data_IF_770769856609
#
_entry.id   IF_770769856609
#
_cell.length_a   1.000
_cell.length_b   1.000
_cell.length_c   1.000
_cell.angle_alpha   90.00
_cell.angle_beta   90.00
_cell.angle_gamma   90.00
#
_symmetry.space_group_name_H-M   'P 1'
#
loop_
_entity.id
_entity.type
_entity.pdbx_description
1 polymer ?
2 non-polymer ?
3 non-polymer ?
4 water ?
#
# COMPACT_ATOMS: atom_id res chain seq x y z
N UNK A 6 12.54 11.82 -17.98
CA UNK A 6 12.24 12.88 -18.94
C UNK A 6 10.73 13.02 -19.05
N UNK A 7 10.07 11.88 -19.28
CA UNK A 7 8.62 11.78 -19.22
C UNK A 7 8.20 11.83 -17.76
N UNK A 8 7.24 12.70 -17.42
CA UNK A 8 6.76 12.77 -16.04
C UNK A 8 6.10 11.46 -15.60
N UNK A 9 6.31 11.05 -14.36
CA UNK A 9 5.59 9.90 -13.82
C UNK A 9 4.09 10.22 -13.78
N UNK A 10 3.23 9.30 -14.27
CA UNK A 10 1.80 9.63 -14.29
C UNK A 10 1.20 9.54 -12.88
N UNK A 11 0.00 10.07 -12.71
CA UNK A 11 -0.73 9.90 -11.45
C UNK A 11 -1.94 8.98 -11.63
N UNK A 12 -2.29 8.30 -10.55
CA UNK A 12 -3.47 7.46 -10.54
C UNK A 12 -4.40 7.97 -9.42
N UNK A 13 -5.70 7.96 -9.71
CA UNK A 13 -6.74 8.35 -8.74
C UNK A 13 -7.85 7.31 -8.74
N UNK A 14 -8.51 7.13 -7.60
CA UNK A 14 -9.69 6.24 -7.55
C UNK A 14 -10.94 7.06 -7.21
N UNK A 15 -12.02 6.78 -7.93
CA UNK A 15 -13.29 7.44 -7.71
C UNK A 15 -14.32 6.34 -7.50
N UNK A 16 -15.04 6.37 -6.38
CA UNK A 16 -15.13 7.41 -5.34
C UNK A 16 -14.00 7.41 -4.32
N UNK A 17 -13.23 6.34 -4.27
CA UNK A 17 -12.18 6.21 -3.29
C UNK A 17 -11.50 4.87 -3.38
N UNK A 18 -10.61 4.58 -2.43
CA UNK A 18 -9.79 3.38 -2.51
C UNK A 18 -10.38 2.24 -1.68
N UNK A 19 -11.31 2.59 -0.79
CA UNK A 19 -12.02 1.59 0.01
C UNK A 19 -13.45 1.44 -0.51
N UNK A 20 -13.76 0.28 -1.07
CA UNK A 20 -14.95 0.11 -1.89
C UNK A 20 -15.83 -1.06 -1.44
N UNK A 21 -17.14 -0.81 -1.26
CA UNK A 21 -18.01 -1.92 -0.87
C UNK A 21 -18.08 -2.97 -1.96
N UNK A 22 -18.14 -4.22 -1.53
CA UNK A 22 -18.34 -5.34 -2.43
C UNK A 22 -19.51 -5.01 -3.35
N UNK A 23 -19.34 -5.24 -4.65
CA UNK A 23 -20.44 -5.03 -5.59
C UNK A 23 -20.55 -3.62 -6.13
N UNK A 24 -19.84 -2.67 -5.51
CA UNK A 24 -19.85 -1.29 -5.97
C UNK A 24 -18.84 -1.12 -7.09
N UNK A 25 -18.92 0.01 -7.77
CA UNK A 25 -17.94 0.30 -8.81
C UNK A 25 -16.79 1.15 -8.27
N UNK A 26 -15.67 1.08 -8.96
CA UNK A 26 -14.62 2.05 -8.76
C UNK A 26 -14.12 2.45 -10.15
N UNK A 27 -13.71 3.70 -10.29
CA UNK A 27 -13.10 4.17 -11.53
C UNK A 27 -11.69 4.67 -11.21
N UNK A 28 -10.72 4.13 -11.94
CA UNK A 28 -9.34 4.59 -11.87
C UNK A 28 -9.10 5.63 -12.97
N UNK A 29 -8.55 6.77 -12.57
CA UNK A 29 -8.22 7.83 -13.51
C UNK A 29 -6.72 7.96 -13.57
N UNK A 30 -6.18 7.74 -14.77
CA UNK A 30 -4.77 7.91 -15.06
C UNK A 30 -4.58 9.26 -15.74
N UNK A 31 -3.61 10.03 -15.26
CA UNK A 31 -3.31 11.34 -15.80
C UNK A 31 -1.83 11.49 -16.08
N UNK A 32 -1.52 12.19 -17.16
CA UNK A 32 -0.14 12.39 -17.55
C UNK A 32 -0.03 13.65 -18.37
N UNK A 33 1.08 13.76 -19.14
CA UNK A 33 1.30 14.95 -19.94
C UNK A 33 0.40 14.95 -21.18
N UNK A 34 0.42 16.04 -21.92
CA UNK A 34 -0.31 16.07 -23.17
C UNK A 34 0.42 15.11 -24.13
N UNK A 35 -0.33 14.52 -25.07
CA UNK A 35 0.27 13.68 -26.08
C UNK A 35 0.44 12.20 -25.75
N UNK A 36 -0.16 11.75 -24.65
CA UNK A 36 -0.14 10.31 -24.36
C UNK A 36 -0.96 9.56 -25.43
N UNK A 37 -0.41 8.45 -25.91
CA UNK A 37 -1.10 7.67 -26.94
C UNK A 37 -1.86 6.50 -26.31
N UNK A 38 -1.28 5.90 -25.29
CA UNK A 38 -1.89 4.77 -24.59
C UNK A 38 -1.69 4.92 -23.09
N UNK A 39 -2.78 4.77 -22.33
CA UNK A 39 -2.71 4.56 -20.88
C UNK A 39 -2.94 3.08 -20.56
N UNK A 40 -2.17 2.57 -19.60
CA UNK A 40 -2.29 1.18 -19.14
C UNK A 40 -2.49 1.14 -17.64
N UNK A 41 -3.54 0.46 -17.21
CA UNK A 41 -3.77 0.25 -15.80
C UNK A 41 -3.13 -1.09 -15.47
N UNK A 42 -2.20 -1.09 -14.53
CA UNK A 42 -1.53 -2.31 -14.12
C UNK A 42 -2.13 -2.86 -12.84
N UNK A 43 -2.68 -4.07 -12.95
CA UNK A 43 -3.28 -4.76 -11.80
C UNK A 43 -2.27 -5.78 -11.26
N UNK A 44 -1.57 -5.39 -10.20
CA UNK A 44 -0.45 -6.19 -9.70
C UNK A 44 -0.84 -7.60 -9.25
N UNK A 45 -1.96 -7.74 -8.55
CA UNK A 45 -2.24 -9.00 -7.86
C UNK A 45 -2.19 -10.26 -8.78
N UNK A 46 -2.68 -10.17 -10.01
CA UNK A 46 -2.59 -11.33 -10.91
C UNK A 46 -1.78 -11.03 -12.17
N UNK A 47 -1.03 -9.95 -12.13
CA UNK A 47 -0.17 -9.56 -13.24
C UNK A 47 -0.95 -9.41 -14.55
N UNK A 48 -2.03 -8.66 -14.50
CA UNK A 48 -2.79 -8.35 -15.71
C UNK A 48 -2.85 -6.83 -15.86
N UNK A 49 -3.38 -6.37 -16.99
CA UNK A 49 -3.47 -4.94 -17.24
C UNK A 49 -4.61 -4.63 -18.19
N UNK A 50 -4.95 -3.35 -18.28
CA UNK A 50 -5.92 -2.85 -19.24
C UNK A 50 -5.29 -1.69 -19.98
N UNK A 51 -5.43 -1.72 -21.30
CA UNK A 51 -4.91 -0.66 -22.17
C UNK A 51 -6.06 0.15 -22.73
N UNK A 52 -5.82 1.44 -22.94
CA UNK A 52 -6.79 2.26 -23.67
C UNK A 52 -6.10 3.34 -24.48
N UNK A 53 -6.60 3.54 -25.71
CA UNK A 53 -6.17 4.65 -26.56
C UNK A 53 -7.18 5.80 -26.49
N UNK A 54 -8.21 5.64 -25.67
CA UNK A 54 -9.25 6.64 -25.55
C UNK A 54 -8.81 7.77 -24.61
N UNK A 55 -7.89 8.57 -25.10
CA UNK A 55 -7.22 9.60 -24.31
C UNK A 55 -7.81 10.97 -24.62
N UNK A 56 -8.03 11.78 -23.60
CA UNK A 56 -8.47 13.15 -23.82
C UNK A 56 -7.84 14.12 -22.80
N UNK A 57 -8.05 15.41 -23.00
CA UNK A 57 -7.40 16.41 -22.17
C UNK A 57 -8.35 17.14 -21.23
N UNK A 58 -7.93 17.30 -19.99
CA UNK A 58 -8.61 18.18 -19.05
C UNK A 58 -8.12 19.63 -19.22
N UNK A 59 -6.90 19.78 -19.72
CA UNK A 59 -6.29 21.10 -19.95
C UNK A 59 -5.20 20.98 -21.00
N UNK A 60 -4.63 22.11 -21.44
CA UNK A 60 -3.56 22.07 -22.45
C UNK A 60 -2.30 21.26 -22.08
N UNK A 61 -1.99 21.14 -20.80
CA UNK A 61 -0.79 20.45 -20.36
C UNK A 61 -1.04 19.03 -19.80
N UNK A 62 -2.26 18.53 -19.92
CA UNK A 62 -2.63 17.26 -19.30
C UNK A 62 -3.37 16.36 -20.29
N UNK A 63 -3.21 15.05 -20.13
CA UNK A 63 -4.14 14.12 -20.76
C UNK A 63 -4.49 13.03 -19.77
N UNK A 64 -5.55 12.27 -20.05
CA UNK A 64 -6.03 11.30 -19.09
C UNK A 64 -6.87 10.21 -19.74
N UNK A 65 -7.08 9.14 -19.00
CA UNK A 65 -7.91 8.03 -19.42
C UNK A 65 -8.54 7.44 -18.17
N UNK A 66 -9.63 6.70 -18.33
CA UNK A 66 -10.33 6.10 -17.20
C UNK A 66 -10.54 4.60 -17.40
N UNK A 67 -10.57 3.88 -16.29
CA UNK A 67 -10.77 2.43 -16.28
C UNK A 67 -11.79 2.15 -15.15
N UNK A 68 -12.92 1.56 -15.49
CA UNK A 68 -13.97 1.28 -14.51
C UNK A 68 -14.08 -0.21 -14.23
N UNK A 69 -14.19 -0.57 -12.95
CA UNK A 69 -14.58 -1.91 -12.53
C UNK A 69 -16.02 -1.76 -12.04
N UNK A 70 -16.96 -2.39 -12.75
CA UNK A 70 -18.38 -2.15 -12.50
C UNK A 70 -18.85 -2.70 -11.16
N UNK A 71 -18.41 -3.91 -10.84
CA UNK A 71 -18.82 -4.57 -9.61
C UNK A 71 -17.60 -5.20 -8.94
N UNK A 72 -17.03 -4.48 -7.97
CA UNK A 72 -15.84 -4.93 -7.28
C UNK A 72 -16.08 -6.25 -6.53
N UNK A 73 -15.14 -7.18 -6.64
CA UNK A 73 -15.17 -8.40 -5.81
C UNK A 73 -13.92 -8.44 -4.95
N UNK A 74 -13.85 -9.39 -4.03
CA UNK A 74 -12.67 -9.50 -3.17
C UNK A 74 -11.37 -9.69 -3.99
N UNK A 75 -11.49 -10.37 -5.14
CA UNK A 75 -10.35 -10.57 -6.01
C UNK A 75 -9.79 -9.28 -6.61
N UNK A 76 -10.56 -8.19 -6.57
CA UNK A 76 -10.07 -6.90 -7.06
C UNK A 76 -9.18 -6.12 -6.07
N UNK A 77 -9.14 -6.56 -4.81
CA UNK A 77 -8.24 -5.96 -3.83
C UNK A 77 -6.76 -6.12 -4.24
N UNK A 78 -5.97 -5.08 -3.99
CA UNK A 78 -4.56 -5.15 -4.28
C UNK A 78 -4.06 -3.87 -4.92
N UNK A 79 -2.77 -3.86 -5.29
CA UNK A 79 -2.14 -2.66 -5.84
C UNK A 79 -2.52 -2.40 -7.30
N UNK A 80 -2.73 -1.13 -7.63
CA UNK A 80 -2.98 -0.65 -8.99
C UNK A 80 -2.03 0.51 -9.31
N UNK A 81 -1.52 0.53 -10.54
CA UNK A 81 -0.65 1.62 -11.01
C UNK A 81 -1.06 2.00 -12.44
N UNK A 82 -0.69 3.22 -12.84
CA UNK A 82 -0.85 3.71 -14.21
C UNK A 82 0.54 3.75 -14.85
N UNK A 83 0.59 3.51 -16.16
CA UNK A 83 1.82 3.69 -16.90
C UNK A 83 1.34 4.19 -18.27
N UNK A 84 2.09 5.06 -18.92
CA UNK A 84 1.67 5.55 -20.23
C UNK A 84 2.71 5.41 -21.34
N UNK A 85 2.20 5.42 -22.57
CA UNK A 85 3.05 5.38 -23.74
C UNK A 85 2.94 6.73 -24.44
N UNK A 86 4.02 7.49 -24.41
CA UNK A 86 4.14 8.72 -25.19
C UNK A 86 5.39 8.55 -26.03
N UNK A 87 5.24 8.10 -27.30
CA UNK A 87 6.43 7.81 -28.11
C UNK A 87 7.51 8.86 -27.90
N UNK A 88 8.78 8.42 -27.78
CA UNK A 88 9.25 7.09 -28.17
C UNK A 88 9.01 5.97 -27.15
N UNK A 89 8.76 6.34 -25.90
CA UNK A 89 8.91 5.38 -24.80
C UNK A 89 7.72 5.27 -23.84
N UNK A 90 7.78 4.25 -22.98
CA UNK A 90 6.86 4.12 -21.85
C UNK A 90 7.42 4.92 -20.69
N UNK A 91 6.50 5.44 -19.88
CA UNK A 91 6.81 6.20 -18.69
C UNK A 91 7.20 5.26 -17.56
N UNK A 92 7.68 5.82 -16.46
CA UNK A 92 7.77 5.10 -15.22
C UNK A 92 6.37 4.82 -14.70
N UNK A 93 6.29 3.86 -13.80
CA UNK A 93 5.02 3.55 -13.19
C UNK A 93 4.66 4.63 -12.19
N UNK A 94 3.36 4.92 -12.10
CA UNK A 94 2.83 5.84 -11.10
C UNK A 94 3.03 5.23 -9.73
N UNK A 95 2.93 6.06 -8.71
CA UNK A 95 2.78 5.56 -7.35
C UNK A 95 1.57 4.62 -7.36
N UNK A 96 1.62 3.58 -6.54
CA UNK A 96 0.50 2.66 -6.46
C UNK A 96 -0.66 3.17 -5.59
N UNK A 97 -1.84 2.64 -5.89
CA UNK A 97 -3.04 2.87 -5.13
C UNK A 97 -3.46 1.50 -4.63
N UNK A 98 -3.81 1.40 -3.35
CA UNK A 98 -4.21 0.11 -2.81
C UNK A 98 -5.74 0.06 -2.75
N UNK A 99 -6.33 -0.77 -3.61
CA UNK A 99 -7.77 -0.99 -3.61
C UNK A 99 -8.08 -1.98 -2.50
N UNK A 100 -8.98 -1.59 -1.61
CA UNK A 100 -9.42 -2.45 -0.52
C UNK A 100 -10.91 -2.61 -0.61
N UNK A 101 -11.36 -3.83 -0.35
CA UNK A 101 -12.77 -4.12 -0.38
C UNK A 101 -13.35 -4.03 1.04
N UNK A 102 -14.51 -3.39 1.15
CA UNK A 102 -15.24 -3.26 2.40
C UNK A 102 -16.53 -4.09 2.24
N UNK A 103 -16.68 -5.17 3.00
CA UNK A 103 -17.82 -6.08 2.79
C UNK A 103 -19.15 -5.33 2.95
N UNK A 104 -19.11 -4.20 3.66
CA UNK A 104 -20.28 -3.36 3.86
C UNK A 104 -19.92 -1.87 3.70
N UNK B 6 -2.23 -13.74 3.76
CA UNK B 6 -2.05 -12.30 3.61
C UNK B 6 -0.61 -11.90 3.91
N UNK B 7 0.22 -11.89 2.88
CA UNK B 7 1.65 -11.58 3.03
C UNK B 7 1.93 -10.07 3.17
N UNK B 8 2.71 -9.70 4.20
CA UNK B 8 3.15 -8.33 4.44
C UNK B 8 3.92 -7.76 3.25
N UNK B 9 3.72 -6.48 2.91
CA UNK B 9 4.53 -5.82 1.88
C UNK B 9 5.97 -5.69 2.43
N UNK B 10 6.98 -6.09 1.63
CA UNK B 10 8.35 -5.98 2.15
C UNK B 10 8.79 -4.50 2.16
N UNK B 11 9.93 -4.21 2.78
CA UNK B 11 10.54 -2.89 2.66
C UNK B 11 11.84 -2.97 1.87
N UNK B 12 12.21 -1.85 1.26
CA UNK B 12 13.50 -1.72 0.57
C UNK B 12 14.28 -0.51 1.12
N UNK B 13 15.57 -0.70 1.32
CA UNK B 13 16.46 0.37 1.80
C UNK B 13 17.72 0.38 0.93
N UNK B 14 18.36 1.54 0.83
CA UNK B 14 19.65 1.62 0.16
C UNK B 14 20.76 2.03 1.12
N UNK B 15 21.87 1.30 1.06
CA UNK B 15 23.06 1.64 1.82
C UNK B 15 24.22 1.92 0.88
N UNK B 16 24.84 3.10 0.98
CA UNK B 16 24.73 4.10 2.05
C UNK B 16 23.46 4.93 1.99
N UNK B 17 22.88 5.02 0.80
CA UNK B 17 21.77 5.90 0.56
C UNK B 17 21.40 5.85 -0.91
N UNK B 18 20.53 6.76 -1.33
CA UNK B 18 19.94 6.72 -2.66
C UNK B 18 20.68 7.62 -3.66
N UNK B 19 21.55 8.48 -3.15
CA UNK B 19 22.36 9.32 -4.04
C UNK B 19 23.81 8.83 -3.98
N UNK B 20 24.26 8.23 -5.08
CA UNK B 20 25.55 7.54 -5.13
C UNK B 20 26.41 8.10 -6.25
N UNK B 21 27.68 8.42 -5.96
CA UNK B 21 28.62 8.85 -6.99
C UNK B 21 28.90 7.75 -7.99
N UNK B 22 29.04 8.12 -9.26
CA UNK B 22 29.44 7.18 -10.30
C UNK B 22 30.68 6.43 -9.82
N UNK B 23 30.68 5.10 -9.96
CA UNK B 23 31.84 4.31 -9.60
C UNK B 23 31.76 3.77 -8.19
N UNK B 24 30.89 4.38 -7.39
CA UNK B 24 30.69 3.97 -6.01
C UNK B 24 29.68 2.83 -5.92
N UNK B 25 29.61 2.19 -4.76
CA UNK B 25 28.69 1.08 -4.59
C UNK B 25 27.42 1.51 -3.87
N UNK B 26 26.38 0.70 -4.04
CA UNK B 26 25.14 0.84 -3.31
C UNK B 26 24.61 -0.56 -3.00
N UNK B 27 24.04 -0.74 -1.80
CA UNK B 27 23.44 -2.02 -1.45
C UNK B 27 21.98 -1.86 -1.12
N UNK B 28 21.16 -2.61 -1.83
CA UNK B 28 19.72 -2.65 -1.58
C UNK B 28 19.44 -3.78 -0.61
N UNK B 29 18.71 -3.45 0.46
CA UNK B 29 18.32 -4.44 1.46
C UNK B 29 16.80 -4.62 1.42
N UNK B 30 16.38 -5.85 1.13
CA UNK B 30 14.97 -6.21 1.14
C UNK B 30 14.65 -6.87 2.49
N UNK B 31 13.62 -6.37 3.17
CA UNK B 31 13.20 -6.95 4.45
C UNK B 31 11.76 -7.44 4.39
N UNK B 32 11.53 -8.63 4.91
CA UNK B 32 10.21 -9.23 4.89
C UNK B 32 9.97 -9.98 6.19
N UNK B 33 8.90 -10.80 6.21
CA UNK B 33 8.59 -11.57 7.41
C UNK B 33 9.54 -12.75 7.52
N UNK B 34 9.53 -13.42 8.66
CA UNK B 34 10.27 -14.65 8.78
C UNK B 34 9.75 -15.66 7.71
N UNK B 35 10.61 -16.56 7.25
CA UNK B 35 10.18 -17.62 6.34
C UNK B 35 10.15 -17.36 4.84
N UNK B 36 10.74 -16.25 4.40
CA UNK B 36 10.84 -15.98 2.96
C UNK B 36 11.75 -17.02 2.29
N UNK B 37 11.34 -17.49 1.11
CA UNK B 37 12.16 -18.37 0.29
C UNK B 37 13.07 -17.57 -0.66
N UNK B 38 12.49 -16.60 -1.35
CA UNK B 38 13.20 -15.84 -2.38
C UNK B 38 12.94 -14.34 -2.26
N UNK B 39 13.99 -13.54 -2.33
CA UNK B 39 13.83 -12.10 -2.49
C UNK B 39 14.22 -11.75 -3.93
N UNK B 40 13.47 -10.82 -4.50
CA UNK B 40 13.76 -10.33 -5.84
C UNK B 40 13.85 -8.82 -5.82
N UNK B 41 14.95 -8.31 -6.36
CA UNK B 41 15.10 -6.89 -6.58
C UNK B 41 14.57 -6.61 -7.98
N UNK B 42 13.61 -5.69 -8.07
CA UNK B 42 13.05 -5.30 -9.34
C UNK B 42 13.58 -3.95 -9.78
N UNK B 43 14.27 -3.95 -10.92
CA UNK B 43 14.89 -2.75 -11.48
C UNK B 43 14.01 -2.20 -12.61
N UNK B 44 13.29 -1.13 -12.30
CA UNK B 44 12.24 -0.69 -13.23
C UNK B 44 12.74 -0.23 -14.60
N UNK B 45 13.85 0.50 -14.64
CA UNK B 45 14.24 1.18 -15.87
C UNK B 45 14.21 0.27 -17.11
N UNK B 46 14.83 -0.90 -17.03
CA UNK B 46 14.91 -1.78 -18.19
C UNK B 46 14.23 -3.11 -17.94
N UNK B 47 13.34 -3.10 -16.94
CA UNK B 47 12.56 -4.29 -16.57
C UNK B 47 13.43 -5.50 -16.32
N UNK B 48 14.47 -5.33 -15.53
CA UNK B 48 15.28 -6.48 -15.17
C UNK B 48 15.15 -6.73 -13.64
N UNK B 49 15.67 -7.86 -13.18
CA UNK B 49 15.58 -8.21 -11.77
C UNK B 49 16.77 -9.04 -11.32
N UNK B 50 16.94 -9.14 -10.00
CA UNK B 50 17.90 -10.04 -9.38
C UNK B 50 17.16 -10.83 -8.34
N UNK B 51 17.40 -12.14 -8.33
CA UNK B 51 16.80 -13.05 -7.34
C UNK B 51 17.85 -13.59 -6.41
N UNK B 52 17.46 -13.83 -5.15
CA UNK B 52 18.31 -14.57 -4.22
C UNK B 52 17.50 -15.43 -3.27
N UNK B 53 18.01 -16.64 -3.00
CA UNK B 53 17.48 -17.51 -1.97
C UNK B 53 18.35 -17.46 -0.74
N UNK B 54 19.33 -16.56 -0.75
CA UNK B 54 20.25 -16.42 0.40
C UNK B 54 19.66 -15.48 1.46
N UNK B 55 18.71 -16.02 2.20
CA UNK B 55 17.97 -15.28 3.18
C UNK B 55 18.54 -15.50 4.59
N UNK B 56 18.59 -14.45 5.40
CA UNK B 56 18.92 -14.62 6.81
C UNK B 56 18.10 -13.63 7.67
N UNK B 57 18.15 -13.77 8.98
CA UNK B 57 17.28 -12.99 9.86
C UNK B 57 18.03 -11.99 10.70
N UNK B 58 17.45 -10.80 10.83
CA UNK B 58 18.01 -9.78 11.73
C UNK B 58 17.38 -9.91 13.13
N UNK B 59 16.19 -10.49 13.18
CA UNK B 59 15.49 -10.73 14.44
C UNK B 59 14.51 -11.87 14.19
N UNK B 60 13.84 -12.36 15.24
CA UNK B 60 13.03 -13.57 15.03
C UNK B 60 11.81 -13.35 14.12
N UNK B 61 11.37 -12.11 13.96
CA UNK B 61 10.20 -11.82 13.12
C UNK B 61 10.56 -11.26 11.75
N UNK B 62 11.82 -11.38 11.34
CA UNK B 62 12.27 -10.77 10.10
C UNK B 62 13.25 -11.67 9.34
N UNK B 63 13.14 -11.67 8.02
CA UNK B 63 14.19 -12.18 7.17
C UNK B 63 14.55 -11.11 6.13
N UNK B 64 15.70 -11.26 5.50
CA UNK B 64 16.23 -10.22 4.63
C UNK B 64 17.26 -10.77 3.66
N UNK B 65 17.53 -10.01 2.60
CA UNK B 65 18.55 -10.36 1.61
C UNK B 65 19.10 -9.05 1.09
N UNK B 66 20.29 -9.10 0.50
CA UNK B 66 20.98 -7.90 0.03
C UNK B 66 21.42 -8.07 -1.40
N UNK B 67 21.38 -6.95 -2.13
CA UNK B 67 21.84 -6.92 -3.50
C UNK B 67 22.77 -5.72 -3.59
N UNK B 68 24.03 -5.99 -3.91
CA UNK B 68 25.03 -4.93 -3.98
C UNK B 68 25.42 -4.68 -5.43
N UNK B 69 25.40 -3.41 -5.81
CA UNK B 69 25.93 -2.99 -7.09
C UNK B 69 27.26 -2.35 -6.73
N UNK B 70 28.36 -2.98 -7.14
CA UNK B 70 29.68 -2.56 -6.69
C UNK B 70 30.14 -1.24 -7.29
N UNK B 71 29.71 -0.97 -8.51
CA UNK B 71 30.16 0.23 -9.20
C UNK B 71 29.03 0.87 -10.02
N UNK B 72 28.35 1.83 -9.41
CA UNK B 72 27.18 2.48 -10.03
C UNK B 72 27.54 3.18 -11.34
N UNK B 73 26.73 2.95 -12.37
CA UNK B 73 26.87 3.68 -13.63
C UNK B 73 25.64 4.55 -13.86
N UNK B 74 25.66 5.37 -14.91
CA UNK B 74 24.51 6.23 -15.19
C UNK B 74 23.22 5.44 -15.37
N UNK B 75 23.32 4.27 -16.01
CA UNK B 75 22.20 3.38 -16.20
C UNK B 75 21.54 2.86 -14.92
N UNK B 76 22.23 2.95 -13.80
CA UNK B 76 21.64 2.55 -12.51
C UNK B 76 20.62 3.55 -11.90
N UNK B 77 20.50 4.73 -12.47
CA UNK B 77 19.51 5.67 -11.98
C UNK B 77 18.11 5.11 -12.26
N UNK B 78 17.17 5.35 -11.35
CA UNK B 78 15.80 4.94 -11.58
C UNK B 78 15.17 4.22 -10.41
N UNK B 79 13.91 3.77 -10.60
CA UNK B 79 13.16 3.13 -9.52
C UNK B 79 13.56 1.67 -9.24
N UNK B 80 13.60 1.33 -7.96
CA UNK B 80 13.88 -0.03 -7.51
C UNK B 80 12.81 -0.44 -6.51
N UNK B 81 12.39 -1.71 -6.55
CA UNK B 81 11.46 -2.27 -5.56
C UNK B 81 11.94 -3.69 -5.21
N UNK B 82 11.41 -4.19 -4.09
CA UNK B 82 11.65 -5.55 -3.61
C UNK B 82 10.34 -6.34 -3.68
N UNK B 83 10.42 -7.65 -3.88
CA UNK B 83 9.25 -8.47 -3.77
C UNK B 83 9.78 -9.81 -3.23
N UNK B 84 8.98 -10.54 -2.47
CA UNK B 84 9.44 -11.84 -1.97
C UNK B 84 8.50 -12.98 -2.28
N UNK B 85 9.05 -14.18 -2.39
CA UNK B 85 8.26 -15.38 -2.48
C UNK B 85 8.31 -16.15 -1.19
N UNK B 86 7.14 -16.36 -0.59
CA UNK B 86 7.01 -17.24 0.58
C UNK B 86 5.86 -18.21 0.28
N UNK B 87 6.18 -19.52 0.12
CA UNK B 87 5.15 -20.50 -0.27
C UNK B 87 3.79 -20.23 0.39
N UNK B 88 2.71 -20.17 -0.41
CA UNK B 88 2.76 -20.49 -1.84
C UNK B 88 2.58 -19.26 -2.70
N UNK B 89 2.83 -18.06 -2.15
CA UNK B 89 2.57 -16.80 -2.86
C UNK B 89 3.78 -15.84 -2.96
N UNK B 90 3.78 -14.99 -3.99
CA UNK B 90 4.60 -13.79 -4.01
C UNK B 90 3.87 -12.67 -3.24
N UNK B 91 4.64 -11.84 -2.54
CA UNK B 91 4.09 -10.69 -1.82
C UNK B 91 3.77 -9.62 -2.84
N UNK B 92 3.21 -8.51 -2.35
CA UNK B 92 3.11 -7.28 -3.12
C UNK B 92 4.50 -6.68 -3.23
N UNK B 93 4.74 -5.92 -4.28
CA UNK B 93 5.99 -5.22 -4.35
C UNK B 93 6.08 -4.13 -3.27
N UNK B 94 7.30 -3.89 -2.78
CA UNK B 94 7.58 -2.77 -1.88
C UNK B 94 7.26 -1.42 -2.54
N UNK B 95 7.15 -0.38 -1.70
CA UNK B 95 7.27 0.99 -2.18
C UNK B 95 8.58 1.08 -2.94
N UNK B 96 8.69 1.99 -3.90
CA UNK B 96 9.95 2.13 -4.63
C UNK B 96 10.88 3.11 -3.93
N UNK B 97 12.17 2.97 -4.19
CA UNK B 97 13.11 4.05 -3.93
C UNK B 97 13.79 4.36 -5.26
N UNK B 98 14.15 5.62 -5.45
CA UNK B 98 14.80 6.02 -6.69
C UNK B 98 16.27 6.27 -6.44
N UNK B 99 17.10 5.52 -7.16
CA UNK B 99 18.54 5.73 -7.12
C UNK B 99 18.88 6.94 -7.99
N UNK B 100 19.74 7.81 -7.46
CA UNK B 100 20.31 8.98 -8.16
C UNK B 100 21.82 8.88 -8.20
N UNK B 101 22.40 8.97 -9.40
CA UNK B 101 23.84 8.96 -9.56
C UNK B 101 24.41 10.38 -9.43
N UNK B 102 25.20 10.60 -8.38
CA UNK B 102 25.75 11.92 -8.09
C UNK B 102 27.00 12.24 -8.93
N UNK C 6 -13.17 -19.59 17.87
CA UNK C 6 -14.19 -18.91 17.08
C UNK C 6 -14.58 -17.56 17.67
N UNK C 7 -13.63 -16.62 17.64
CA UNK C 7 -13.84 -15.27 18.15
C UNK C 7 -14.71 -14.46 17.19
N UNK C 8 -15.70 -13.73 17.73
CA UNK C 8 -16.52 -12.82 16.92
C UNK C 8 -15.66 -11.76 16.23
N UNK C 9 -15.97 -11.45 14.98
CA UNK C 9 -15.21 -10.44 14.24
C UNK C 9 -15.40 -9.09 14.94
N UNK C 10 -14.28 -8.35 15.18
CA UNK C 10 -14.41 -7.04 15.84
C UNK C 10 -15.07 -6.05 14.90
N UNK C 11 -15.62 -4.97 15.46
CA UNK C 11 -16.08 -3.84 14.65
C UNK C 11 -15.25 -2.58 14.91
N UNK C 12 -15.15 -1.72 13.90
CA UNK C 12 -14.48 -0.45 14.05
C UNK C 12 -15.44 0.70 13.71
N UNK C 13 -15.43 1.75 14.53
CA UNK C 13 -16.22 2.95 14.29
C UNK C 13 -15.35 4.17 14.54
N UNK C 14 -15.79 5.32 14.02
CA UNK C 14 -15.10 6.57 14.26
C UNK C 14 -16.06 7.58 14.88
N UNK C 15 -15.53 8.40 15.77
CA UNK C 15 -16.28 9.48 16.40
C UNK C 15 -15.49 10.77 16.27
N UNK C 16 -16.15 11.85 15.81
CA UNK C 16 -17.58 11.95 15.51
C UNK C 16 -17.96 11.29 14.18
N UNK C 17 -17.01 11.22 13.25
CA UNK C 17 -17.26 10.54 12.00
C UNK C 17 -16.00 10.24 11.21
N UNK C 18 -16.20 9.69 10.02
CA UNK C 18 -15.08 9.30 9.17
C UNK C 18 -14.57 10.47 8.35
N UNK C 19 -15.28 11.59 8.42
CA UNK C 19 -14.88 12.81 7.71
C UNK C 19 -14.44 13.89 8.70
N UNK C 20 -13.15 14.18 8.70
CA UNK C 20 -12.56 15.04 9.72
C UNK C 20 -11.70 16.15 9.09
N UNK C 21 -11.94 17.39 9.53
CA UNK C 21 -11.23 18.60 9.08
C UNK C 21 -9.78 18.64 9.55
N UNK C 22 -8.85 18.79 8.62
CA UNK C 22 -7.41 18.83 8.91
C UNK C 22 -7.11 19.59 10.19
N UNK C 23 -6.59 18.89 11.20
CA UNK C 23 -6.22 19.52 12.46
C UNK C 23 -7.18 19.24 13.60
N UNK C 24 -8.28 18.57 13.32
CA UNK C 24 -9.24 18.22 14.36
C UNK C 24 -8.95 16.84 14.92
N UNK C 25 -9.81 16.38 15.82
CA UNK C 25 -9.60 15.11 16.51
C UNK C 25 -10.59 14.05 16.04
N UNK C 26 -10.10 12.82 15.94
CA UNK C 26 -10.97 11.67 15.71
C UNK C 26 -10.70 10.60 16.78
N UNK C 27 -11.75 9.85 17.16
CA UNK C 27 -11.62 8.73 18.10
C UNK C 27 -12.06 7.43 17.44
N UNK C 28 -11.15 6.47 17.31
CA UNK C 28 -11.53 5.17 16.78
C UNK C 28 -12.01 4.28 17.93
N UNK C 29 -13.15 3.62 17.76
CA UNK C 29 -13.66 2.70 18.75
C UNK C 29 -13.65 1.27 18.21
N UNK C 30 -12.89 0.40 18.87
CA UNK C 30 -12.81 -1.01 18.53
C UNK C 30 -13.69 -1.83 19.47
N UNK C 31 -14.63 -2.60 18.92
CA UNK C 31 -15.52 -3.39 19.76
C UNK C 31 -15.38 -4.87 19.48
N UNK C 32 -15.47 -5.65 20.55
CA UNK C 32 -15.40 -7.09 20.47
C UNK C 32 -16.17 -7.76 21.58
N UNK C 33 -15.89 -9.03 21.83
CA UNK C 33 -16.62 -9.73 22.88
C UNK C 33 -16.09 -9.33 24.26
N UNK C 34 -16.81 -9.74 25.30
CA UNK C 34 -16.27 -9.61 26.65
C UNK C 34 -14.97 -10.43 26.72
N UNK C 35 -13.99 -9.98 27.50
CA UNK C 35 -12.78 -10.78 27.73
C UNK C 35 -11.57 -10.53 26.85
N UNK C 36 -11.63 -9.48 26.04
CA UNK C 36 -10.51 -9.10 25.20
C UNK C 36 -9.35 -8.61 26.08
N UNK C 37 -8.13 -9.05 25.79
CA UNK C 37 -6.96 -8.56 26.50
C UNK C 37 -6.41 -7.28 25.85
N UNK C 38 -6.20 -7.34 24.54
CA UNK C 38 -5.58 -6.26 23.79
C UNK C 38 -6.43 -5.95 22.56
N UNK C 39 -6.70 -4.66 22.35
CA UNK C 39 -7.24 -4.17 21.09
C UNK C 39 -6.14 -3.49 20.31
N UNK C 40 -6.06 -3.79 19.01
CA UNK C 40 -5.06 -3.21 18.14
C UNK C 40 -5.74 -2.42 17.00
N UNK C 41 -5.42 -1.14 16.88
CA UNK C 41 -5.89 -0.35 15.77
C UNK C 41 -4.82 -0.43 14.71
N UNK C 42 -5.24 -0.74 13.48
CA UNK C 42 -4.28 -0.91 12.40
C UNK C 42 -4.42 0.25 11.41
N UNK C 43 -3.34 1.02 11.31
CA UNK C 43 -3.19 2.09 10.32
C UNK C 43 -2.64 1.49 9.03
N UNK C 44 -3.54 1.14 8.12
CA UNK C 44 -3.20 0.24 7.02
C UNK C 44 -2.40 0.85 5.87
N UNK C 45 -2.46 2.16 5.69
CA UNK C 45 -1.74 2.76 4.56
C UNK C 45 -0.23 2.63 4.81
N UNK C 46 0.19 2.94 6.03
CA UNK C 46 1.61 2.93 6.36
C UNK C 46 1.98 1.77 7.28
N UNK C 47 1.07 0.82 7.41
CA UNK C 47 1.27 -0.37 8.25
C UNK C 47 1.95 -0.12 9.60
N UNK C 48 1.36 0.75 10.42
CA UNK C 48 1.78 0.91 11.81
C UNK C 48 0.55 0.60 12.64
N UNK C 49 0.67 0.62 13.96
CA UNK C 49 -0.50 0.29 14.78
C UNK C 49 -0.41 0.89 16.16
N UNK C 50 -1.50 0.73 16.90
CA UNK C 50 -1.60 1.10 18.30
C UNK C 50 -2.22 -0.05 19.11
N UNK C 51 -1.54 -0.47 20.17
CA UNK C 51 -2.10 -1.49 21.06
C UNK C 51 -2.56 -0.83 22.35
N UNK C 52 -3.64 -1.36 22.93
CA UNK C 52 -4.05 -0.94 24.26
C UNK C 52 -4.69 -2.10 25.03
N UNK C 53 -4.31 -2.23 26.31
CA UNK C 53 -4.93 -3.20 27.21
C UNK C 53 -6.01 -2.51 28.07
N UNK C 54 -6.23 -1.23 27.81
CA UNK C 54 -7.25 -0.49 28.53
C UNK C 54 -8.63 -0.82 27.96
N UNK C 55 -9.16 -1.95 28.38
CA UNK C 55 -10.43 -2.47 27.87
C UNK C 55 -11.53 -2.30 28.92
N UNK C 56 -12.73 -1.91 28.49
CA UNK C 56 -13.90 -1.89 29.37
C UNK C 56 -15.17 -2.31 28.64
N UNK C 57 -16.23 -2.58 29.40
CA UNK C 57 -17.48 -3.07 28.83
C UNK C 57 -18.54 -2.00 28.79
N UNK C 58 -19.30 -1.99 27.71
CA UNK C 58 -20.49 -1.15 27.61
C UNK C 58 -21.74 -1.98 27.90
N UNK C 59 -21.56 -3.31 27.88
CA UNK C 59 -22.63 -4.26 28.17
C UNK C 59 -22.02 -5.63 28.49
N UNK C 60 -22.84 -6.59 28.95
CA UNK C 60 -22.33 -7.89 29.43
C UNK C 60 -21.71 -8.77 28.33
N UNK C 61 -22.07 -8.50 27.08
CA UNK C 61 -21.55 -9.26 25.95
C UNK C 61 -20.72 -8.39 25.00
N UNK C 62 -20.05 -7.38 25.55
CA UNK C 62 -19.22 -6.49 24.73
C UNK C 62 -18.08 -5.92 25.56
N UNK C 63 -16.91 -5.81 24.95
CA UNK C 63 -15.84 -4.99 25.50
C UNK C 63 -15.28 -4.12 24.37
N UNK C 64 -14.57 -3.06 24.74
CA UNK C 64 -14.12 -2.07 23.77
C UNK C 64 -12.87 -1.32 24.24
N UNK C 65 -12.21 -0.69 23.28
CA UNK C 65 -11.13 0.26 23.57
C UNK C 65 -11.25 1.40 22.55
N UNK C 66 -10.71 2.55 22.94
CA UNK C 66 -10.76 3.74 22.09
C UNK C 66 -9.35 4.25 21.80
N UNK C 67 -9.21 4.84 20.60
CA UNK C 67 -7.94 5.35 20.13
C UNK C 67 -8.17 6.77 19.60
N UNK C 68 -7.51 7.74 20.23
CA UNK C 68 -7.74 9.15 19.91
C UNK C 68 -6.62 9.75 19.09
N UNK C 69 -6.99 10.48 18.05
CA UNK C 69 -6.04 11.26 17.29
C UNK C 69 -6.34 12.74 17.59
N UNK C 70 -5.47 13.37 18.37
CA UNK C 70 -5.66 14.76 18.79
C UNK C 70 -5.78 15.73 17.63
N UNK C 71 -4.71 15.84 16.84
CA UNK C 71 -4.73 16.69 15.64
C UNK C 71 -4.49 15.87 14.37
N UNK C 72 -5.52 15.75 13.53
CA UNK C 72 -5.40 14.98 12.31
C UNK C 72 -4.50 15.69 11.28
N UNK C 73 -3.54 14.94 10.74
CA UNK C 73 -2.72 15.40 9.62
C UNK C 73 -3.16 14.66 8.36
N UNK C 74 -2.64 15.08 7.21
CA UNK C 74 -3.01 14.45 5.95
C UNK C 74 -2.48 13.02 5.87
N UNK C 75 -1.39 12.76 6.59
CA UNK C 75 -0.86 11.42 6.70
C UNK C 75 -1.78 10.49 7.48
N UNK C 76 -2.76 11.08 8.16
CA UNK C 76 -3.76 10.32 8.90
C UNK C 76 -4.85 9.70 8.02
N UNK C 77 -5.21 10.39 6.95
CA UNK C 77 -6.27 9.90 6.09
C UNK C 77 -5.87 8.55 5.51
N UNK C 78 -6.84 7.65 5.38
CA UNK C 78 -6.61 6.34 4.81
C UNK C 78 -7.43 5.27 5.51
N UNK C 79 -7.15 4.00 5.16
CA UNK C 79 -7.79 2.77 5.66
C UNK C 79 -7.36 2.41 7.09
N UNK C 80 -8.34 2.08 7.94
CA UNK C 80 -8.09 1.66 9.30
C UNK C 80 -8.89 0.41 9.56
N UNK C 81 -8.31 -0.49 10.36
CA UNK C 81 -9.03 -1.66 10.87
C UNK C 81 -8.72 -1.89 12.35
N UNK C 82 -9.47 -2.82 12.95
CA UNK C 82 -9.32 -3.29 14.34
C UNK C 82 -9.06 -4.80 14.37
N UNK C 83 -8.29 -5.27 15.34
CA UNK C 83 -8.16 -6.69 15.58
C UNK C 83 -7.97 -6.75 17.09
N UNK C 84 -8.41 -7.83 17.73
CA UNK C 84 -8.20 -7.93 19.17
C UNK C 84 -7.54 -9.24 19.51
N UNK C 85 -6.91 -9.27 20.69
CA UNK C 85 -6.36 -10.48 21.23
C UNK C 85 -7.18 -10.92 22.43
N UNK C 86 -7.81 -12.09 22.31
CA UNK C 86 -8.49 -12.72 23.42
C UNK C 86 -7.93 -14.12 23.55
N UNK C 87 -7.06 -14.33 24.55
CA UNK C 87 -6.38 -15.63 24.73
C UNK C 87 -7.26 -16.82 24.38
N UNK C 88 -6.74 -17.77 23.58
CA UNK C 88 -5.35 -17.88 23.12
C UNK C 88 -5.04 -17.17 21.79
N UNK C 89 -6.02 -16.55 21.15
CA UNK C 89 -5.82 -16.14 19.76
C UNK C 89 -6.06 -14.68 19.42
N UNK C 90 -5.55 -14.28 18.25
CA UNK C 90 -5.93 -13.01 17.65
C UNK C 90 -7.22 -13.23 16.86
N UNK C 91 -8.10 -12.25 16.93
CA UNK C 91 -9.35 -12.27 16.18
C UNK C 91 -9.07 -12.11 14.68
N UNK C 92 -10.11 -12.30 13.89
CA UNK C 92 -10.06 -11.93 12.49
C UNK C 92 -10.09 -10.40 12.37
N UNK C 93 -9.77 -9.90 11.19
CA UNK C 93 -9.84 -8.45 10.95
C UNK C 93 -11.28 -7.89 10.96
N UNK C 94 -11.42 -6.71 11.54
CA UNK C 94 -12.63 -5.92 11.36
C UNK C 94 -12.73 -5.50 9.89
N UNK C 95 -13.92 -5.07 9.49
CA UNK C 95 -14.05 -4.43 8.18
C UNK C 95 -13.20 -3.16 8.13
N UNK C 96 -12.95 -2.67 6.92
CA UNK C 96 -12.22 -1.42 6.73
C UNK C 96 -13.10 -0.21 7.02
N UNK C 97 -12.45 0.82 7.53
CA UNK C 97 -13.04 2.13 7.68
C UNK C 97 -12.03 3.06 7.03
N UNK C 98 -12.53 4.02 6.25
CA UNK C 98 -11.65 5.01 5.65
C UNK C 98 -11.83 6.37 6.32
N UNK C 99 -10.72 6.95 6.79
CA UNK C 99 -10.75 8.28 7.33
C UNK C 99 -10.47 9.26 6.21
N UNK C 100 -11.32 10.29 6.12
CA UNK C 100 -11.17 11.35 5.12
C UNK C 100 -10.73 12.66 5.76
N UNK C 101 -9.47 13.03 5.53
CA UNK C 101 -8.91 14.25 6.10
C UNK C 101 -9.10 15.42 5.13
N UNK C 102 -10.18 16.15 5.34
CA UNK C 102 -10.55 17.25 4.50
C UNK C 102 -11.69 17.90 5.24
N UNK C 103 -12.03 19.13 4.88
CA UNK C 103 -13.23 19.77 5.40
C UNK C 103 -14.42 18.84 5.22
N UNK C 104 -15.35 18.81 6.17
CA UNK C 104 -16.53 17.96 6.05
C UNK C 104 -17.65 18.67 5.31
#
# INVERSE_FOLDING_TARGET
GSQEEDLPRPSISAEPGTVIPLGSHVTFVCRGPVGVQTFRLERESRSTYNDTEDVSQASPSESEARFRIDSVSEGNAGPYRCIYYKPPKWSEQSDYLELLVKEAAA
GSQEEDLPRPSISAEPGTVIPLGSHVTFVCRGPVGVQTFRLERESRSTYNDTEDVSQASPSESEARFRIDSVSEGNAGPYRCIYYKPPKWSEQSDYLELLVKEAAA
GSQEEDLPRPSISAEPGTVIPLGSHVTFVCRGPVGVQTFRLERESRSTYNDTEDVSQASPSESEARFRIDSVSEGNAGPYRCIYYKPPKWSEQSDYLELLVKEAAA
#
